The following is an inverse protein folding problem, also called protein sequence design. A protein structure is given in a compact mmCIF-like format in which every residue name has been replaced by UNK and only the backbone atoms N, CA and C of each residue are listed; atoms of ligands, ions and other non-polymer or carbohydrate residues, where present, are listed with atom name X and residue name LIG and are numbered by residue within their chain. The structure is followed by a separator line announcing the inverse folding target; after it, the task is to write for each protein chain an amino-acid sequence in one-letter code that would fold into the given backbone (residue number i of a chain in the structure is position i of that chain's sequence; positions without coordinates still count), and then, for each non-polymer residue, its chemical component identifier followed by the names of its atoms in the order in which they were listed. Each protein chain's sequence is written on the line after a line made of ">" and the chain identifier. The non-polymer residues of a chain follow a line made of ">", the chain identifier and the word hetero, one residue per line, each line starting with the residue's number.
data_IF_980012083902
#
_entry.id   IF_980012083902
#
_cell.length_a   1.000
_cell.length_b   1.000
_cell.length_c   1.000
_cell.angle_alpha   90.00
_cell.angle_beta   90.00
_cell.angle_gamma   90.00
#
_symmetry.space_group_name_H-M   'P 1'
#
loop_
_entity.id
_entity.type
_entity.pdbx_description
1 polymer ?
#
# COMPACT_ATOMS: atom_id res chain seq x y z
N UNK A 1 -17.28 16.40 -18.14
CA UNK A 1 -15.94 15.62 -18.01
C UNK A 1 -15.16 15.69 -16.51
N UNK A 2 -13.90 16.35 -16.73
CA UNK A 2 -13.04 15.73 -15.21
C UNK A 2 -13.83 16.00 -13.77
N UNK A 3 -14.89 17.24 -14.01
CA UNK A 3 -15.31 17.46 -12.65
C UNK A 3 -16.85 16.72 -12.37
N UNK A 4 -16.98 16.26 -13.23
CA UNK A 4 -18.18 14.78 -13.16
C UNK A 4 -17.35 13.49 -12.48
N UNK A 5 -16.48 12.95 -13.05
CA UNK A 5 -16.07 11.87 -12.58
C UNK A 5 -15.02 11.95 -11.06
N UNK A 6 -14.48 13.24 -11.06
CA UNK A 6 -14.40 13.54 -9.39
C UNK A 6 -15.63 13.33 -8.51
N UNK A 7 -16.75 14.37 -9.03
CA UNK A 7 -18.08 14.36 -8.15
C UNK A 7 -18.66 12.71 -8.22
N UNK A 8 -17.94 12.17 -9.07
CA UNK A 8 -18.93 10.48 -8.92
C UNK A 8 -17.89 9.72 -8.27
N UNK A 9 -16.35 10.01 -8.10
CA UNK A 9 -15.51 9.11 -6.65
C UNK A 9 -15.45 9.50 -5.77
N UNK A 10 -15.90 10.89 -5.13
CA UNK A 10 -16.31 11.28 -4.70
C UNK A 10 -17.66 10.83 -3.51
N UNK A 11 -18.65 11.06 -4.52
CA UNK A 11 -19.84 10.21 -4.02
C UNK A 11 -19.52 8.46 -3.79
N UNK A 12 -18.74 7.75 -3.90
CA UNK A 12 -18.86 6.49 -4.12
C UNK A 12 -17.67 6.41 -3.05
N UNK A 13 -17.63 7.49 -1.94
CA UNK A 13 -16.96 7.12 -0.23
C UNK A 13 -17.72 7.64 0.65
N UNK A 14 -17.29 7.24 1.65
CA UNK A 14 -18.15 7.93 2.81
C UNK A 14 -17.99 9.45 3.24
N UNK A 15 -19.44 9.78 3.20
CA UNK A 15 -20.00 11.08 3.48
C UNK A 15 -18.91 12.12 4.15
N UNK A 16 -18.08 11.85 5.45
CA UNK A 16 -17.15 12.52 5.92
C UNK A 16 -15.65 12.57 5.00
N UNK A 17 -15.70 12.14 4.42
CA UNK A 17 -14.68 11.65 3.06
C UNK A 17 -14.39 12.76 2.00
N UNK A 18 -15.73 13.18 1.87
CA UNK A 18 -16.00 13.89 0.63
C UNK A 18 -15.18 15.28 0.09
N UNK A 19 -15.11 15.62 1.44
CA UNK A 19 -14.88 16.92 1.59
C UNK A 19 -13.37 17.61 0.93
N UNK A 20 -12.85 16.94 0.11
CA UNK A 20 -11.54 16.68 -0.54
C UNK A 20 -11.11 15.74 -1.72
N UNK A 21 -10.26 15.62 -2.16
CA UNK A 21 -9.79 14.16 -3.12
C UNK A 21 -9.15 13.25 -2.33
N UNK A 22 -8.08 13.86 -1.51
CA UNK A 22 -7.24 12.87 -0.84
C UNK A 22 -7.41 13.52 0.24
N UNK A 23 -6.80 12.84 1.37
CA UNK A 23 -6.82 13.41 2.90
C UNK A 23 -5.42 12.89 3.27
N UNK A 24 -4.57 12.29 2.04
CA UNK A 24 -3.09 12.37 2.98
C UNK A 24 -1.91 13.37 2.78
N UNK A 25 -1.96 14.62 2.17
CA UNK A 25 -1.27 15.55 2.68
C UNK A 25 -1.17 15.87 3.85
N UNK A 26 -2.58 16.01 4.87
CA UNK A 26 -2.84 16.62 5.88
C UNK A 26 -2.69 15.93 6.49
N UNK A 27 -3.02 14.13 6.42
CA UNK A 27 -2.88 12.76 7.49
C UNK A 27 -1.90 11.84 7.96
N UNK A 28 -1.15 11.99 6.31
CA UNK A 28 0.63 10.99 6.30
C UNK A 28 1.78 11.84 5.95
N UNK A 29 2.66 11.04 6.79
CA UNK A 29 3.85 11.19 5.82
C UNK A 29 4.69 9.90 5.33
N UNK A 30 5.19 9.87 4.56
CA UNK A 30 5.89 8.86 3.95
C UNK A 30 7.79 8.84 3.94
N UNK A 31 8.16 7.83 3.84
CA UNK A 31 9.74 8.06 4.14
C UNK A 31 10.29 6.55 3.42
N UNK A 32 10.87 7.14 2.35
CA UNK A 32 11.54 6.26 1.30
C UNK A 32 13.17 5.85 1.49
N UNK A 33 13.72 4.45 0.91
CA UNK A 33 14.97 4.19 1.09
C UNK A 33 16.21 5.50 1.06
N UNK A 34 15.45 6.37 -0.15
CA UNK A 34 16.55 7.36 -0.34
C UNK A 34 16.56 8.56 0.72
N UNK A 35 15.53 8.86 1.34
CA UNK A 35 15.76 9.69 2.42
C UNK A 35 14.75 10.32 2.38
N UNK A 36 13.82 10.96 1.13
CA UNK A 36 12.69 11.61 0.72
C UNK A 36 11.54 11.21 1.84
N UNK A 37 10.78 12.37 1.92
CA UNK A 37 9.69 12.72 2.55
C UNK A 37 8.70 12.98 1.44
N UNK A 38 7.30 12.19 1.36
CA UNK A 38 6.22 12.28 0.99
C UNK A 38 4.86 12.54 1.28
N UNK A 39 3.81 12.85 1.01
CA UNK A 39 2.59 12.61 1.73
C UNK A 39 2.29 11.26 1.28
N UNK A 40 2.45 10.59 0.71
CA UNK A 40 1.77 9.15 0.36
C UNK A 40 2.89 8.38 -0.64
N UNK A 41 2.85 7.03 -0.73
CA UNK A 41 3.82 6.06 -1.12
C UNK A 41 3.92 6.37 -2.99
N UNK A 42 2.91 6.79 -3.25
CA UNK A 42 2.48 7.11 -4.84
C UNK A 42 2.73 8.17 -5.17
N UNK A 43 2.94 9.06 -4.44
CA UNK A 43 3.60 10.94 -5.10
C UNK A 43 4.64 11.05 -4.75
N UNK A 44 5.70 10.70 -5.74
CA UNK A 44 7.17 10.50 -5.27
C UNK A 44 7.92 11.65 -6.18
N UNK A 45 6.93 12.40 -6.59
CA UNK A 45 7.47 13.74 -7.72
C UNK A 45 7.16 14.78 -6.57
N UNK A 46 5.91 15.01 -5.78
CA UNK A 46 5.81 16.51 -5.05
C UNK A 46 6.80 15.71 -3.47
N UNK A 47 8.16 16.00 -3.00
CA UNK A 47 8.68 15.63 -2.30
C UNK A 47 8.80 16.98 -1.13
N UNK A 48 8.16 16.58 -0.04
CA UNK A 48 8.21 17.53 0.95
C UNK A 48 9.68 18.06 1.87
N UNK A 49 10.71 17.02 1.89
CA UNK A 49 11.98 17.87 2.27
C UNK A 49 12.56 15.88 2.44
N UNK A 50 13.84 16.17 2.91
CA UNK A 50 15.10 15.01 2.73
C UNK A 50 15.39 14.99 4.14
N UNK A 51 15.40 13.31 4.46
CA UNK A 51 16.49 13.03 5.76
C UNK A 51 18.43 12.67 5.12
N UNK A 52 18.59 13.24 5.91
CA UNK A 52 19.03 14.16 7.37
C UNK A 52 18.81 15.73 6.60
N UNK A 53 19.04 16.26 5.20
CA UNK A 53 18.96 17.67 5.88
C UNK A 53 17.66 18.62 6.08
N UNK A 54 16.95 18.03 6.14
CA UNK A 54 15.39 18.68 7.13
C UNK A 54 15.31 17.70 8.13
N UNK A 55 14.74 18.56 9.42
CA UNK A 55 14.08 17.24 10.63
C UNK A 55 12.74 17.13 9.99
N UNK A 56 11.90 16.09 10.80
CA UNK A 56 10.89 15.99 10.07
C UNK A 56 9.74 16.78 10.58
N UNK A 57 10.08 17.85 11.54
CA UNK A 57 9.05 18.51 11.50
C UNK A 57 8.90 19.51 10.62
N UNK A 58 10.15 19.90 9.65
CA UNK A 58 10.44 20.97 8.94
C UNK A 58 9.88 20.49 7.42
N UNK A 59 9.60 18.78 7.29
CA UNK A 59 9.32 18.67 6.20
C UNK A 59 7.57 18.39 6.43
N UNK A 60 6.96 18.23 7.88
CA UNK A 60 5.56 18.57 7.78
C UNK A 60 4.97 19.67 7.98
N UNK A 61 5.82 20.45 8.94
CA UNK A 61 4.97 21.91 8.48
C UNK A 61 5.77 22.89 7.38
N UNK A 62 6.46 22.51 6.81
CA UNK A 62 7.34 23.52 6.00
C UNK A 62 6.63 23.93 4.53
N UNK A 63 6.63 24.50 3.97
CA UNK A 63 5.76 25.15 2.33
C UNK A 63 5.61 24.49 1.28
N UNK A 64 6.72 23.27 1.58
CA UNK A 64 6.37 22.13 0.31
C UNK A 64 5.11 21.47 0.84
N UNK A 65 4.70 21.26 1.65
CA UNK A 65 3.52 20.56 2.40
C UNK A 65 2.55 21.41 2.16
N UNK A 66 2.48 22.48 2.70
CA UNK A 66 1.30 23.41 2.82
C UNK A 66 0.86 23.23 1.10
N UNK A 67 1.80 23.40 0.12
CA UNK A 67 1.76 24.15 -1.40
C UNK A 67 0.98 22.53 -1.79
N UNK A 68 1.13 21.46 -1.44
CA UNK A 68 0.36 20.03 -1.81
C UNK A 68 -1.16 20.18 -0.82
N UNK A 69 -0.95 20.25 0.11
CA UNK A 69 -2.66 20.70 0.75
C UNK A 69 -3.37 21.17 0.05
N UNK A 70 -3.02 22.98 -0.52
CA UNK A 70 -3.66 23.34 -1.27
C UNK A 70 -4.09 23.16 -2.41
N UNK A 71 -3.13 22.49 -3.36
CA UNK A 71 -3.39 21.94 -4.59
C UNK A 71 -4.57 20.87 -4.30
N UNK A 72 -4.84 19.60 -3.14
CA UNK A 72 -4.89 18.31 -3.36
C UNK A 72 -7.02 19.24 -2.57
N UNK A 73 -7.37 20.19 -1.97
CA UNK A 73 -7.72 20.69 -1.58
C UNK A 73 -8.59 21.40 -2.73
N UNK A 74 -8.11 21.82 -3.90
CA UNK A 74 -8.68 22.10 -4.63
C UNK A 74 -9.34 21.38 -5.96
N UNK A 75 -8.53 20.01 -5.58
CA UNK A 75 -8.88 19.10 -6.84
C UNK A 75 -7.78 18.76 -7.59
N UNK A 76 -6.16 19.37 -7.62
CA UNK A 76 -5.49 19.11 -8.30
C UNK A 76 -4.84 18.38 -7.88
N UNK A 77 -4.71 17.23 -9.09
CA UNK A 77 -3.82 15.72 -8.62
C UNK A 77 -2.53 15.74 -9.65
N UNK A 78 -1.87 17.11 -10.02
CA UNK A 78 -1.09 17.62 -11.35
C UNK A 78 0.46 17.30 -10.56
N UNK A 79 0.60 17.14 -9.70
CA UNK A 79 1.65 17.28 -8.46
C UNK A 79 1.97 16.17 -8.15
N UNK A 80 2.28 14.59 -8.72
CA UNK A 80 2.67 13.83 -8.13
C UNK A 80 1.32 12.50 -7.73
N UNK A 81 0.01 12.82 -8.16
CA UNK A 81 -1.10 12.17 -8.18
C UNK A 81 -1.57 12.00 -9.24
N UNK A 82 -0.61 12.11 -10.00
CA UNK A 82 -1.09 11.10 -11.91
C UNK A 82 -1.94 9.67 -11.63
N UNK A 83 -1.13 9.10 -10.97
CA UNK A 83 -1.91 7.84 -10.56
C UNK A 83 -3.18 7.14 -10.41
N UNK A 84 -3.42 7.91 -8.92
CA UNK A 84 -4.27 8.41 -8.36
C UNK A 84 -5.73 8.86 -9.60
N UNK A 85 -4.99 10.35 -10.43
CA UNK A 85 -5.87 10.91 -11.35
C UNK A 85 -6.58 9.96 -12.59
N UNK A 86 -5.42 9.38 -12.95
CA UNK A 86 -5.70 7.98 -14.14
C UNK A 86 -6.69 7.39 -13.64
N UNK A 87 -6.46 6.81 -12.26
CA UNK A 87 -7.72 5.43 -11.61
C UNK A 87 -9.03 6.09 -11.99
N UNK A 88 -9.07 8.03 -11.15
CA UNK A 88 -10.23 8.10 -11.04
C UNK A 88 -10.92 8.46 -12.70
N UNK A 89 -10.36 8.69 -13.50
CA UNK A 89 -10.62 9.19 -15.05
C UNK A 89 -10.84 7.64 -15.84
N UNK A 90 -10.39 6.43 -15.59
CA UNK A 90 -11.10 4.98 -16.10
C UNK A 90 -12.09 4.68 -14.98
N UNK A 91 -12.72 5.45 -14.40
CA UNK A 91 -13.88 4.97 -13.59
C UNK A 91 -13.53 3.63 -11.95
N UNK A 92 -11.97 3.78 -12.08
CA UNK A 92 -11.21 2.51 -11.18
C UNK A 92 -11.46 3.14 -9.59
N UNK A 93 -12.49 3.68 -9.40
CA UNK A 93 -12.76 4.45 -7.76
C UNK A 93 -12.63 3.47 -6.68
N UNK A 94 -12.37 2.24 -6.58
CA UNK A 94 -11.88 1.63 -5.76
C UNK A 94 -10.10 0.89 -5.63
N UNK A 95 -9.77 1.35 -6.71
CA UNK A 95 -8.26 1.20 -6.91
C UNK A 95 -7.52 2.64 -6.57
N UNK A 96 -8.13 3.48 -6.36
CA UNK A 96 -7.72 5.09 -5.82
C UNK A 96 -6.47 4.67 -4.95
N UNK A 97 -5.86 4.92 -4.38
CA UNK A 97 -5.00 5.01 -3.58
C UNK A 97 -5.41 5.73 -2.13
N UNK A 98 -5.60 7.07 -2.60
CA UNK A 98 -6.42 8.28 -1.81
C UNK A 98 -7.20 7.80 -0.85
N UNK A 99 -7.92 6.59 -0.74
CA UNK A 99 -9.14 6.31 -0.43
C UNK A 99 -8.34 5.46 1.17
N UNK A 100 -7.30 5.23 0.91
CA UNK A 100 -6.65 4.56 2.81
C UNK A 100 -6.51 5.33 3.53
N UNK A 101 -6.66 7.03 3.31
CA UNK A 101 -7.00 8.12 4.34
C UNK A 101 -8.11 8.33 4.08
N UNK A 102 -9.57 7.79 3.68
CA UNK A 102 -10.56 8.45 4.17
C UNK A 102 -11.03 8.16 5.59
N UNK A 103 -10.24 6.83 6.28
CA UNK A 103 -10.57 6.71 7.75
C UNK A 103 -10.25 7.72 8.32
N UNK A 104 -9.09 8.63 7.93
CA UNK A 104 -8.48 9.89 8.99
C UNK A 104 -9.56 10.63 8.74
N UNK A 105 -10.53 10.96 7.60
CA UNK A 105 -11.50 12.38 7.79
C UNK A 105 -12.23 11.95 8.91
N UNK A 106 -12.04 12.34 10.11
CA UNK A 106 -12.98 11.74 11.03
C UNK A 106 -14.31 13.55 11.32
N UNK A 107 -15.09 12.46 12.08
CA UNK A 107 -16.45 13.20 11.96
C UNK A 107 -16.51 14.61 12.95
N UNK A 108 -15.36 13.57 14.35
CA UNK A 108 -14.96 14.99 15.52
C UNK A 108 -14.28 16.38 15.09
N UNK A 109 -13.43 15.79 13.81
CA UNK A 109 -12.48 17.15 13.33
C UNK A 109 -13.17 18.01 12.42
N UNK A 110 -14.46 18.33 11.88
CA UNK A 110 -15.59 18.48 11.43
C UNK A 110 -16.43 19.27 12.40
N UNK A 111 -17.05 18.54 13.51
CA UNK A 111 -17.66 19.33 14.15
C UNK A 111 -16.87 20.04 15.37
N UNK A 112 -15.87 19.64 15.58
CA UNK A 112 -14.61 20.51 16.59
C UNK A 112 -14.47 22.04 15.56
N UNK A 113 -13.67 21.63 14.76
CA UNK A 113 -13.78 23.50 13.40
C UNK A 113 -15.00 23.77 13.11
N UNK A 114 -16.27 23.66 13.56
CA UNK A 114 -17.21 24.30 12.86
C UNK A 114 -17.94 24.86 14.72
N UNK A 115 -17.30 24.06 15.40
CA UNK A 115 -17.88 24.60 17.15
C UNK A 115 -16.50 25.70 17.55
N UNK A 116 -15.39 25.99 17.52
CA UNK A 116 -14.27 25.91 18.02
C UNK A 116 -13.79 27.41 17.62
N UNK A 117 -14.16 27.69 16.52
CA UNK A 117 -13.59 29.32 15.84
C UNK A 117 -11.87 29.03 15.94
N UNK A 118 -11.43 27.91 16.12
CA UNK A 118 -10.34 27.73 16.22
C UNK A 118 -9.10 28.15 14.89
N UNK A 119 -8.10 29.00 14.70
CA UNK A 119 -7.27 29.15 13.87
C UNK A 119 -7.14 27.53 13.38
N UNK A 120 -6.70 27.58 12.02
CA UNK A 120 -6.31 26.29 11.43
C UNK A 120 -4.84 25.79 12.03
N UNK A 121 -4.20 25.81 13.41
CA UNK A 121 -3.57 25.30 13.65
C UNK A 121 -3.00 23.43 12.74
N UNK A 122 -2.10 23.31 12.45
CA UNK A 122 -1.72 22.48 11.43
C UNK A 122 -1.94 21.04 12.55
N UNK A 123 -2.49 20.03 12.38
CA UNK A 123 -2.86 19.05 12.79
C UNK A 123 -1.63 18.06 12.74
N UNK A 124 -0.88 17.45 13.96
CA UNK A 124 -0.09 16.52 13.43
C UNK A 124 -0.47 15.18 12.75
N UNK A 125 0.41 13.91 12.29
CA UNK A 125 0.28 13.62 11.16
C UNK A 125 -0.47 12.16 11.99
N UNK A 126 -1.34 11.87 11.54
CA UNK A 126 -2.07 10.65 11.92
C UNK A 126 -1.84 9.17 11.23
N UNK A 127 -1.26 9.50 10.31
CA UNK A 127 -0.65 7.84 9.91
C UNK A 127 1.08 8.49 9.67
N UNK A 128 1.85 7.24 9.66
CA UNK A 128 3.54 7.49 8.75
C UNK A 128 4.00 6.00 8.04
N UNK A 129 4.06 6.03 7.03
CA UNK A 129 4.43 5.15 6.19
C UNK A 129 6.21 5.18 5.89
N UNK A 130 6.77 3.86 6.27
CA UNK A 130 7.77 3.64 6.72
C UNK A 130 8.66 2.65 5.53
N UNK A 131 9.50 3.24 4.54
CA UNK A 131 9.92 2.46 3.33
C UNK A 131 11.62 2.68 3.14
N UNK A 132 12.11 2.52 4.68
CA UNK A 132 13.26 3.08 4.55
C UNK A 132 14.57 2.38 4.34
N UNK A 133 14.30 0.92 3.67
CA UNK A 133 15.22 0.13 3.54
C UNK A 133 15.08 -1.06 2.12
N UNK A 134 16.29 -0.97 1.57
CA UNK A 134 15.58 -2.04 0.37
C UNK A 134 16.42 -3.50 0.57
N UNK A 135 16.94 -3.57 1.89
CA UNK A 135 17.06 -5.18 2.32
C UNK A 135 15.75 -6.34 2.44
N UNK A 136 16.26 -7.15 1.52
CA UNK A 136 15.27 -7.92 1.31
C UNK A 136 16.01 -8.99 1.26
N UNK A 137 15.53 -10.62 1.72
CA UNK A 137 16.00 -11.61 0.62
C UNK A 137 15.23 -12.66 -0.32
N UNK A 138 15.07 -11.88 -0.90
CA UNK A 138 13.80 -12.18 -2.32
C UNK A 138 14.49 -11.33 -3.30
N UNK A 139 14.30 -12.34 -4.54
CA UNK A 139 14.58 -11.63 -6.41
C UNK A 139 13.43 -11.63 -6.98
N UNK A 140 12.10 -11.45 -6.51
CA UNK A 140 11.11 -11.25 -6.80
C UNK A 140 11.40 -11.10 -8.13
N UNK A 141 10.31 -11.55 -9.12
CA UNK A 141 10.86 -10.91 -10.73
C UNK A 141 10.16 -10.01 -11.53
N UNK A 142 9.09 -9.40 -10.53
CA UNK A 142 8.26 -7.94 -11.00
C UNK A 142 9.19 -6.91 -9.99
N UNK A 143 10.06 -7.15 -9.02
CA UNK A 143 10.61 -6.02 -8.08
C UNK A 143 12.03 -5.87 -8.80
N UNK A 144 12.84 -4.92 -7.98
CA UNK A 144 14.06 -4.34 -8.68
C UNK A 144 14.89 -3.93 -7.45
N UNK A 145 15.91 -3.77 -7.73
CA UNK A 145 17.03 -3.34 -6.57
C UNK A 145 16.81 -2.23 -5.95
N UNK A 146 16.27 -1.33 -6.21
CA UNK A 146 15.88 -0.09 -5.19
C UNK A 146 15.34 -1.01 -3.87
N UNK A 147 13.89 -2.29 -4.47
CA UNK A 147 13.34 -2.65 -3.42
C UNK A 147 13.92 -3.38 -2.83
N UNK A 148 14.91 -4.71 -3.26
CA UNK A 148 15.04 -5.71 -2.67
C UNK A 148 17.18 -5.65 -2.98
N UNK A 149 17.55 -6.08 -2.08
CA UNK A 149 19.05 -5.85 -2.06
C UNK A 149 19.76 -6.86 -2.75
N UNK A 150 18.88 -8.63 -2.65
CA UNK A 150 19.41 -9.15 -3.18
C UNK A 150 19.66 -8.97 -4.77
N UNK A 151 18.20 -8.39 -5.18
CA UNK A 151 18.34 -8.00 -6.79
C UNK A 151 19.40 -6.83 -7.21
N UNK A 152 19.90 -5.80 -6.50
CA UNK A 152 20.60 -5.13 -6.78
C UNK A 152 21.66 -5.28 -6.45
N UNK A 153 22.32 -6.56 -5.84
CA UNK A 153 23.21 -7.37 -5.71
C UNK A 153 23.76 -8.32 -6.89
N UNK A 154 22.92 -8.79 -7.25
CA UNK A 154 22.72 -10.20 -8.20
C UNK A 154 22.52 -10.24 -9.37
N UNK A 155 20.83 -9.30 -9.63
CA UNK A 155 20.37 -9.17 -11.14
C UNK A 155 21.22 -7.56 -11.72
N UNK A 156 21.29 -6.69 -10.90
CA UNK A 156 21.88 -5.24 -11.14
C UNK A 156 23.22 -5.10 -11.13
N UNK A 157 24.02 -6.40 -10.22
CA UNK A 157 25.24 -5.92 -10.09
C UNK A 157 25.63 -4.19 -9.45
N UNK A 158 24.84 -3.92 -8.59
CA UNK A 158 24.98 -1.88 -8.40
C UNK A 158 25.55 -2.30 -6.59
N UNK A 159 26.33 -1.55 -6.55
CA UNK A 159 26.91 -1.75 -4.74
C UNK A 159 25.55 -1.39 -4.10
N UNK A 160 25.64 -1.76 -2.59
CA UNK A 160 24.76 -1.81 -1.90
C UNK A 160 24.12 -0.06 -1.62
N UNK A 161 23.09 0.05 -1.13
CA UNK A 161 22.18 0.91 -0.82
C UNK A 161 22.51 1.75 0.64
N UNK A 162 23.27 2.48 0.60
CA UNK A 162 23.59 3.25 1.79
C UNK A 162 22.27 3.90 2.53
N UNK A 163 22.17 2.80 3.70
CA UNK A 163 20.50 3.09 4.13
C UNK A 163 21.26 4.68 5.51
N UNK A 164 20.05 6.02 4.58
CA UNK A 164 20.42 6.76 5.46
C UNK A 164 19.60 7.74 6.86
N UNK A 165 19.05 6.13 7.65
CA UNK A 165 18.43 6.68 8.79
C UNK A 165 19.35 5.81 9.69
N UNK A 166 19.16 6.60 10.47
CA UNK A 166 20.03 6.64 12.12
C UNK A 166 19.11 6.49 13.19
N UNK A 167 19.78 6.13 14.20
CA UNK A 167 19.43 6.52 15.31
C UNK A 167 18.38 7.84 15.85
N UNK A 168 18.72 9.43 14.85
CA UNK A 168 18.48 10.70 15.02
C UNK A 168 17.11 10.40 14.19
N UNK A 169 17.07 9.64 13.56
CA UNK A 169 15.99 9.48 12.89
C UNK A 169 14.64 9.61 13.72
N UNK A 170 15.12 7.65 14.14
CA UNK A 170 14.30 7.20 15.36
C UNK A 170 13.48 8.17 16.74
N UNK A 171 14.63 8.98 17.23
CA UNK A 171 14.56 9.80 18.67
C UNK A 171 13.45 11.23 17.89
N UNK A 172 13.84 11.45 16.39
CA UNK A 172 12.78 12.63 15.49
C UNK A 172 11.18 12.19 15.99
N UNK A 173 10.99 10.72 15.73
CA UNK A 173 9.65 9.90 15.62
C UNK A 173 8.78 10.16 16.83
N UNK A 174 9.55 10.58 17.80
CA UNK A 174 8.94 10.15 19.11
C UNK A 174 7.88 11.27 19.81
N UNK A 175 8.33 12.80 18.76
CA UNK A 175 7.28 13.74 19.56
C UNK A 175 5.96 13.54 18.16
N UNK A 176 5.80 12.30 16.94
CA UNK A 176 4.97 12.08 16.46
C UNK A 176 3.77 10.96 17.05
N UNK A 177 4.80 9.97 17.51
CA UNK A 177 3.95 8.82 18.56
C UNK A 177 3.05 9.45 19.05
N UNK A 178 2.53 10.00 19.72
CA UNK A 178 1.65 10.30 20.50
C UNK A 178 0.15 10.61 19.75
N UNK A 179 0.51 11.47 18.41
CA UNK A 179 -0.68 11.15 17.58
C UNK A 179 -0.78 10.64 16.33
N UNK A 180 0.13 9.88 16.15
CA UNK A 180 -0.50 8.30 15.41
C UNK A 180 -1.57 7.66 15.74
N UNK A 181 -2.06 7.19 14.95
CA UNK A 181 -3.37 5.92 14.91
C UNK A 181 -2.27 5.04 13.85
N UNK A 182 -2.02 5.19 13.17
CA UNK A 182 -1.07 4.29 12.23
C UNK A 182 -0.21 4.37 11.86
N UNK A 183 0.77 2.89 11.95
CA UNK A 183 2.01 2.89 11.40
C UNK A 183 2.11 1.72 10.21
N UNK A 184 2.79 1.89 9.20
CA UNK A 184 2.78 1.03 8.04
C UNK A 184 4.10 0.98 7.81
N UNK A 185 4.60 -0.15 7.40
CA UNK A 185 5.89 -1.25 7.25
C UNK A 185 6.17 -1.38 6.34
N UNK A 186 6.84 -0.96 5.12
CA UNK A 186 6.83 -1.70 3.81
C UNK A 186 8.05 -1.16 3.49
N UNK A 187 8.29 -1.78 1.67
CA UNK A 187 9.89 -2.20 1.47
C UNK A 187 11.21 -2.74 2.21
N UNK A 188 12.03 -3.42 1.40
CA UNK A 188 12.64 -4.73 1.72
C UNK A 188 11.69 -5.71 2.07
N UNK A 189 12.18 -6.39 2.46
CA UNK A 189 11.44 -7.43 3.96
C UNK A 189 11.36 -6.90 5.28
N UNK A 190 10.18 -6.54 5.95
CA UNK A 190 10.64 -5.60 7.22
C UNK A 190 10.98 -6.63 8.24
N UNK A 191 10.69 -7.38 8.52
CA UNK A 191 11.23 -8.47 9.62
C UNK A 191 12.74 -8.47 9.66
N UNK A 192 13.19 -7.99 8.50
CA UNK A 192 15.19 -8.55 8.09
C UNK A 192 16.07 -6.67 8.65
N UNK A 193 14.96 -5.47 8.67
CA UNK A 193 15.57 -4.49 8.52
C UNK A 193 15.57 -3.97 10.65
N UNK A 194 16.94 -3.44 10.45
CA UNK A 194 17.15 -3.50 11.74
C UNK A 194 16.61 -2.18 12.45
N UNK A 195 16.52 -1.14 11.69
CA UNK A 195 15.75 -0.01 12.26
C UNK A 195 14.03 0.01 12.38
N UNK A 196 13.78 -0.56 11.94
CA UNK A 196 12.10 -1.24 12.13
C UNK A 196 11.77 -1.51 13.42
N UNK A 197 12.92 -2.36 13.90
CA UNK A 197 12.95 -2.99 15.10
C UNK A 197 12.86 -1.70 16.40
N UNK A 198 13.53 -0.90 16.39
CA UNK A 198 13.97 0.27 17.10
C UNK A 198 12.89 1.41 16.94
N UNK A 199 12.59 1.28 15.72
CA UNK A 199 10.60 2.34 16.13
C UNK A 199 10.14 1.37 16.11
N UNK A 200 9.74 0.36 16.06
CA UNK A 200 8.72 -0.41 17.00
C UNK A 200 8.81 -0.84 18.70
N UNK A 201 10.00 -0.56 19.12
CA UNK A 201 10.41 -0.46 20.36
C UNK A 201 10.04 1.17 21.30
N UNK A 202 10.31 1.93 20.16
CA UNK A 202 9.47 3.32 20.73
C UNK A 202 7.98 3.53 20.36
N UNK A 203 7.24 2.98 19.41
CA UNK A 203 6.07 2.63 19.71
C UNK A 203 5.43 1.82 20.64
N UNK A 204 5.67 0.90 21.21
CA UNK A 204 5.51 0.05 22.17
C UNK A 204 5.67 1.41 23.54
N UNK A 205 6.68 2.07 23.61
CA UNK A 205 7.50 2.79 24.79
C UNK A 205 5.73 3.93 24.50
N UNK A 206 5.83 5.03 23.41
CA UNK A 206 5.25 6.25 23.61
C UNK A 206 3.83 5.81 23.50
N UNK A 207 3.29 4.62 22.28
CA UNK A 207 2.11 5.07 22.12
C UNK A 207 1.56 3.53 21.58
N UNK A 208 1.83 2.28 22.17
CA UNK A 208 1.25 0.96 22.16
C UNK A 208 -0.01 0.91 21.55
N UNK A 209 -1.27 2.16 21.37
CA UNK A 209 -2.22 1.87 20.59
C UNK A 209 -2.20 2.04 19.23
N UNK A 210 -0.73 2.59 18.62
CA UNK A 210 -0.60 2.79 17.34
C UNK A 210 -1.46 1.06 16.40
N UNK A 211 -1.98 1.47 14.95
CA UNK A 211 -1.97 0.46 14.73
C UNK A 211 -0.90 -0.14 13.70
N UNK A 212 -0.41 -1.07 13.90
CA UNK A 212 0.88 -1.42 13.09
C UNK A 212 0.74 -2.41 11.54
N UNK A 213 1.06 -1.77 10.64
CA UNK A 213 0.69 -2.59 9.26
C UNK A 213 1.98 -3.15 8.89
N UNK A 214 2.45 -4.25 8.88
CA UNK A 214 3.40 -4.63 8.43
C UNK A 214 3.37 -5.57 6.93
N UNK A 215 3.39 -4.91 6.20
CA UNK A 215 3.77 -5.87 4.41
C UNK A 215 5.11 -6.55 4.25
N UNK A 216 5.26 -8.15 4.50
CA UNK A 216 6.01 -8.78 4.60
C UNK A 216 5.51 -10.36 3.32
N UNK A 217 6.53 -10.70 3.13
CA UNK A 217 6.81 -11.68 2.11
C UNK A 217 7.36 -12.85 2.52
N UNK A 218 6.69 -12.60 4.32
CA UNK A 218 6.44 -14.06 4.77
C UNK A 218 7.91 -15.00 5.11
N UNK A 219 8.68 -14.80 4.29
CA UNK A 219 9.67 -15.76 4.72
C UNK A 219 10.24 -16.15 6.19
N UNK A 220 10.23 -15.11 7.11
CA UNK A 220 10.61 -14.99 8.08
C UNK A 220 9.86 -14.84 8.96
N UNK A 221 9.75 -15.96 10.06
CA UNK A 221 8.94 -15.89 10.99
C UNK A 221 9.82 -16.43 12.55
N UNK A 222 10.31 -15.75 13.50
CA UNK A 222 11.29 -16.37 14.43
C UNK A 222 10.68 -15.84 15.44
N UNK A 223 11.70 -15.65 17.18
CA UNK A 223 11.18 -15.49 17.64
C UNK A 223 11.32 -13.33 18.40
N UNK A 224 12.26 -13.43 17.32
CA UNK A 224 12.07 -11.62 17.23
C UNK A 224 11.04 -11.38 16.51
N UNK A 225 10.52 -12.11 15.30
CA UNK A 225 9.04 -11.47 14.65
C UNK A 225 8.06 -11.86 15.96
N UNK A 226 8.01 -12.70 16.87
CA UNK A 226 7.14 -12.44 17.89
C UNK A 226 7.13 -12.04 19.21
N UNK A 227 7.97 -11.22 19.22
CA UNK A 227 7.99 -10.16 20.22
C UNK A 227 7.96 -9.00 20.05
N UNK A 228 7.62 -8.92 18.81
CA UNK A 228 7.31 -7.52 17.84
C UNK A 228 5.57 -7.94 17.83
N UNK A 229 5.14 -8.44 17.85
CA UNK A 229 3.63 -9.35 17.49
C UNK A 229 2.73 -9.26 19.02
N UNK A 230 4.12 -9.64 20.03
CA UNK A 230 3.10 -9.54 21.47
C UNK A 230 3.26 -8.41 21.67
N UNK A 231 3.86 -7.67 21.53
CA UNK A 231 4.11 -5.97 22.20
C UNK A 231 3.10 -5.00 21.20
N UNK A 232 2.98 -4.83 20.32
CA UNK A 232 2.53 -4.16 19.36
C UNK A 232 1.03 -4.82 18.64
N UNK A 233 -0.14 -4.09 18.57
CA UNK A 233 -1.17 -3.82 17.55
C UNK A 233 -0.74 -3.83 16.24
N UNK A 234 -0.20 -5.24 15.57
CA UNK A 234 0.44 -5.78 14.66
C UNK A 234 -0.64 -6.77 13.91
N UNK A 235 -1.38 -5.78 12.23
CA UNK A 235 -1.87 -6.24 11.48
C UNK A 235 -1.11 -6.56 10.27
N UNK A 236 -0.96 -7.95 9.84
CA UNK A 236 -0.13 -8.58 8.72
C UNK A 236 -0.44 -8.55 7.29
N UNK A 237 -0.17 -7.71 6.29
CA UNK A 237 -0.22 -8.07 4.47
C UNK A 237 0.75 -8.81 4.18
N UNK A 238 0.19 -10.07 3.82
CA UNK A 238 1.43 -11.23 3.50
C UNK A 238 1.28 -10.76 1.68
N UNK A 239 2.46 -10.54 1.11
CA UNK A 239 2.93 -10.62 -0.15
C UNK A 239 2.83 -11.68 -0.75
N UNK A 240 1.36 -12.02 -1.59
CA UNK A 240 1.60 -13.42 -2.15
C UNK A 240 0.88 -13.39 -3.72
N UNK A 241 2.01 -13.60 -4.85
CA UNK A 241 1.50 -13.75 -5.88
C UNK A 241 0.94 -15.37 -6.91
N UNK A 242 0.75 -16.66 -5.99
CA UNK A 242 0.16 -17.63 -6.24
C UNK A 242 0.24 -18.43 -5.16
N UNK A 243 -1.36 -19.31 -5.21
CA UNK A 243 -1.44 -19.90 -3.86
C UNK A 243 -1.03 -21.28 -4.72
N UNK A 244 -0.49 -21.80 -6.06
CA UNK A 244 0.53 -22.85 -6.75
C UNK A 244 2.03 -22.66 -6.45
N UNK A 245 2.54 -24.18 -6.09
CA UNK A 245 3.67 -23.50 -5.79
C UNK A 245 4.54 -23.50 -6.83
N UNK A 246 4.55 -24.06 -7.95
CA UNK A 246 5.22 -23.76 -8.87
C UNK A 246 5.39 -22.13 -9.69
N UNK A 247 4.14 -21.52 -9.70
CA UNK A 247 4.21 -20.17 -10.25
C UNK A 247 4.54 -19.18 -8.96
N UNK A 248 4.10 -19.81 -8.23
CA UNK A 248 4.81 -18.98 -6.55
C UNK A 248 6.28 -18.75 -6.74
N UNK A 249 7.60 -20.01 -6.70
CA UNK A 249 8.18 -19.91 -6.29
C UNK A 249 9.47 -19.80 -7.82
N UNK A 250 8.47 -19.11 -9.34
CA UNK A 250 8.72 -18.90 -10.28
C UNK A 250 8.98 -17.36 -10.00
N UNK A 251 7.79 -16.69 -9.37
CA UNK A 251 7.37 -15.41 -9.02
C UNK A 251 8.50 -14.78 -8.06
N UNK A 252 8.72 -15.54 -6.52
CA UNK A 252 9.49 -15.19 -6.22
C UNK A 252 10.44 -15.99 -5.40
N UNK A 253 11.87 -15.21 -6.21
CA UNK A 253 12.81 -16.15 -6.33
C UNK A 253 13.48 -16.52 -4.82
N UNK A 254 13.75 -17.27 -4.45
CA UNK A 254 14.78 -17.79 -3.45
C UNK A 254 13.63 -18.33 -2.36
N UNK A 255 12.43 -17.83 -2.65
CA UNK A 255 11.12 -18.61 -1.63
C UNK A 255 11.15 -19.48 -1.15
N UNK A 256 10.78 -20.48 -0.26
CA UNK A 256 10.79 -21.68 -0.12
C UNK A 256 8.88 -21.48 -0.19
N UNK A 257 8.23 -22.76 -0.68
CA UNK A 257 6.88 -22.46 -0.74
C UNK A 257 6.22 -22.82 0.17
N UNK A 258 6.68 -24.50 0.63
CA UNK A 258 6.17 -24.79 2.19
C UNK A 258 6.11 -23.96 3.58
N UNK A 259 7.22 -23.70 3.89
CA UNK A 259 7.97 -22.79 5.09
C UNK A 259 7.12 -21.52 4.73
N UNK A 260 6.88 -20.94 3.72
CA UNK A 260 6.16 -19.51 3.48
C UNK A 260 4.38 -19.99 3.71
N UNK A 261 4.13 -20.83 3.34
CA UNK A 261 2.78 -21.18 3.90
C UNK A 261 2.52 -21.86 5.04
N UNK A 262 3.08 -22.17 5.80
CA UNK A 262 3.40 -22.54 7.74
C UNK A 262 3.39 -21.20 8.01
N UNK A 263 3.86 -20.44 7.57
CA UNK A 263 4.47 -18.95 8.30
C UNK A 263 2.89 -17.99 7.75
N UNK A 264 2.30 -18.45 7.31
CA UNK A 264 0.92 -17.32 6.48
C UNK A 264 0.03 -17.83 7.52
N UNK A 265 -0.21 -19.59 8.15
CA UNK A 265 -0.96 -20.14 8.90
C UNK A 265 -0.69 -19.42 10.54
N UNK A 266 0.61 -19.34 10.62
CA UNK A 266 1.08 -18.37 11.87
C UNK A 266 0.67 -17.35 12.07
N UNK A 267 0.80 -16.28 10.93
CA UNK A 267 0.43 -15.36 11.29
C UNK A 267 -1.03 -14.85 11.34
N UNK A 268 -2.05 -15.77 10.85
CA UNK A 268 -3.29 -16.29 10.77
C UNK A 268 -3.54 -16.26 11.63
N UNK A 269 -3.25 -17.41 12.37
CA UNK A 269 -3.32 -17.79 13.96
C UNK A 269 -3.08 -16.84 15.20
N UNK A 270 -2.18 -15.70 15.45
CA UNK A 270 -1.97 -14.70 15.29
C UNK A 270 -3.22 -13.87 15.39
N UNK A 271 -3.21 -13.26 13.83
CA UNK A 271 -4.65 -12.36 13.31
C UNK A 271 -6.07 -12.79 14.73
N UNK A 272 -6.12 -14.38 14.44
CA UNK A 272 -7.33 -14.84 15.36
C UNK A 272 -7.19 -14.66 16.77
N UNK A 273 -6.15 -15.31 17.17
CA UNK A 273 -6.11 -14.89 18.70
C UNK A 273 -5.91 -13.50 19.59
N UNK A 274 -5.73 -12.30 18.39
CA UNK A 274 -5.78 -11.02 18.83
C UNK A 274 -6.47 -10.04 18.78
N UNK A 275 -7.67 -10.92 17.74
CA UNK A 275 -8.72 -9.79 16.98
C UNK A 275 -8.26 -8.47 16.08
N UNK A 276 -6.85 -8.92 15.25
CA UNK A 276 -6.33 -8.60 14.63
C UNK A 276 -6.22 -8.86 13.12
N UNK A 277 -5.79 -8.62 11.85
CA UNK A 277 -6.10 -8.78 10.83
C UNK A 277 -4.77 -9.49 10.05
N UNK A 278 -4.90 -10.18 9.27
CA UNK A 278 -4.09 -10.78 8.13
C UNK A 278 -4.36 -10.41 6.65
N UNK A 279 -3.97 -10.11 5.93
CA UNK A 279 -4.81 -10.01 4.29
C UNK A 279 -3.57 -10.56 3.41
N UNK A 280 -3.79 -10.57 2.27
CA UNK A 280 -3.10 -10.75 1.28
C UNK A 280 -2.99 -9.67 0.24
N UNK A 281 -1.52 -9.20 -0.43
CA UNK A 281 -1.49 -8.48 -1.36
C UNK A 281 -0.85 -9.05 -2.40
N UNK A 282 -1.47 -9.31 -3.60
CA UNK A 282 -1.13 -10.09 -4.68
C UNK A 282 -1.01 -8.92 -6.06
N UNK A 283 0.06 -9.64 -7.04
CA UNK A 283 0.32 -8.69 -8.34
C UNK A 283 -0.18 -9.77 -9.38
N UNK A 284 -1.76 -9.03 -10.13
CA UNK A 284 -2.01 -9.89 -11.34
C UNK A 284 -0.59 -9.59 -12.08
N UNK A 285 -0.62 -10.65 -12.78
CA UNK A 285 0.66 -10.41 -13.45
C UNK A 285 0.29 -11.41 -14.82
N UNK A 286 0.89 -11.12 -16.37
CA UNK A 286 1.06 -11.55 -17.51
C UNK A 286 1.43 -13.50 -16.82
N UNK A 287 1.80 -13.92 -15.76
CA UNK A 287 2.05 -15.41 -15.95
C UNK A 287 1.57 -15.64 -14.91
N UNK A 288 0.51 -15.06 -14.08
CA UNK A 288 -0.71 -15.83 -12.51
C UNK A 288 -1.87 -15.14 -12.89
N UNK A 289 -2.19 -14.48 -14.14
CA UNK A 289 -3.71 -14.00 -14.12
C UNK A 289 -4.85 -15.04 -13.87
N UNK A 290 -4.53 -16.30 -14.57
CA UNK A 290 -5.61 -17.14 -14.71
C UNK A 290 -5.36 -18.00 -13.09
N UNK A 291 -5.00 -17.70 -12.38
CA UNK A 291 -5.00 -18.09 -10.90
C UNK A 291 -5.66 -17.25 -9.90
N UNK A 292 -6.05 -15.71 -10.18
CA UNK A 292 -6.83 -14.78 -9.37
C UNK A 292 -8.15 -15.31 -9.23
N UNK A 293 -8.95 -15.93 -10.31
CA UNK A 293 -10.11 -16.66 -9.51
C UNK A 293 -10.22 -17.53 -8.37
N UNK A 294 -9.02 -18.64 -8.73
CA UNK A 294 -8.75 -19.59 -7.40
C UNK A 294 -7.92 -19.07 -6.22
N UNK A 295 -7.05 -17.71 -6.14
CA UNK A 295 -6.62 -17.11 -5.34
C UNK A 295 -7.87 -16.54 -4.43
N UNK A 296 -9.19 -15.73 -5.30
CA UNK A 296 -10.39 -14.97 -4.31
C UNK A 296 -10.70 -16.88 -3.68
N UNK A 297 -11.19 -17.22 -4.34
CA UNK A 297 -11.93 -18.68 -3.59
C UNK A 297 -11.20 -19.00 -2.38
N UNK A 298 -9.84 -18.98 -2.58
CA UNK A 298 -8.56 -19.44 -1.16
C UNK A 298 -8.78 -18.69 -0.23
N UNK A 299 -8.91 -16.99 -0.48
CA UNK A 299 -9.30 -15.74 0.32
C UNK A 299 -10.28 -16.18 0.70
N UNK A 300 -11.65 -16.36 -0.17
CA UNK A 300 -13.00 -16.39 0.68
C UNK A 300 -13.11 -17.26 1.88
N UNK A 301 -12.50 -18.62 1.56
CA UNK A 301 -12.67 -19.90 1.99
C UNK A 301 -12.08 -19.60 3.57
N UNK A 302 -10.78 -19.16 3.62
CA UNK A 302 -9.77 -19.23 4.47
C UNK A 302 -10.29 -17.93 5.23
N UNK A 303 -11.45 -17.04 5.15
CA UNK A 303 -11.91 -15.69 5.96
C UNK A 303 -10.97 -14.30 5.47
N UNK A 304 -9.93 -14.56 4.55
CA UNK A 304 -8.57 -13.45 4.10
C UNK A 304 -9.03 -12.70 3.53
N UNK A 305 -9.08 -11.11 3.51
CA UNK A 305 -9.23 -10.71 2.82
C UNK A 305 -7.66 -10.10 1.49
N UNK A 306 -8.55 -9.97 0.43
CA UNK A 306 -7.34 -9.93 -1.10
C UNK A 306 -7.31 -8.22 -1.28
N UNK A 307 -5.76 -7.70 -1.42
CA UNK A 307 -5.76 -6.24 -2.22
C UNK A 307 -5.06 -7.28 -3.55
N UNK A 308 -5.33 -6.43 -4.74
CA UNK A 308 -4.61 -6.45 -6.22
C UNK A 308 -3.95 -5.17 -6.40
N UNK A 309 -2.28 -5.45 -6.29
CA UNK A 309 -1.29 -4.64 -6.67
C UNK A 309 -1.09 -4.52 -8.16
N UNK A 310 -1.31 -3.04 -8.87
CA UNK A 310 -1.04 -3.48 -10.45
C UNK A 310 0.10 -3.10 -10.80
N UNK A 311 0.77 -3.77 -11.45
CA UNK A 311 2.42 -4.27 -11.63
C UNK A 311 2.23 -3.22 -13.18
N UNK A 312 2.75 -2.37 -13.55
CA UNK A 312 3.26 -1.61 -14.29
C UNK A 312 4.69 -1.91 -15.03
N UNK A 313 5.50 -2.35 -14.36
CA UNK A 313 7.12 -2.53 -14.19
C UNK A 313 7.63 -3.88 -13.91
N UNK A 314 8.35 -4.08 -14.18
CA UNK A 314 8.52 -4.70 -15.67
C UNK A 314 6.99 -4.78 -16.80
N UNK A 315 7.21 -4.13 -17.81
CA UNK A 315 6.23 -4.18 -19.00
C UNK A 315 5.36 -5.45 -19.16
N UNK A 316 6.73 -6.01 -19.45
CA UNK A 316 6.44 -7.99 -19.83
C UNK A 316 5.78 -8.35 -18.82
N UNK A 317 6.01 -8.09 -17.17
CA UNK A 317 4.66 -8.60 -16.54
C UNK A 317 3.78 -8.19 -16.68
N UNK A 318 3.58 -6.65 -17.04
CA UNK A 318 2.34 -6.16 -16.65
C UNK A 318 1.29 -6.85 -17.85
N UNK A 319 0.16 -6.96 -17.28
CA UNK A 319 -1.31 -7.48 -17.89
C UNK A 319 -1.53 -6.26 -18.59
N UNK A 320 -1.32 -4.67 -18.89
CA UNK A 320 -1.41 -3.41 -19.71
C UNK A 320 -0.56 -4.03 -20.66
N UNK A 321 0.12 -5.03 -20.64
CA UNK A 321 1.30 -5.33 -21.99
C UNK A 321 0.52 -5.92 -23.47
N UNK A 322 -0.36 -6.85 -22.74
CA UNK A 322 -1.12 -7.66 -23.35
C UNK A 322 -1.54 -7.05 -24.60
N UNK A 323 -2.05 -7.63 -25.88
CA UNK A 323 -2.62 -6.95 -27.10
C UNK A 323 -4.26 -6.68 -26.65
N UNK A 324 -5.45 -6.27 -27.16
CA UNK A 324 -6.74 -5.96 -27.06
C UNK A 324 -7.06 -7.20 -26.65
N UNK A 325 -6.89 -7.97 -28.10
CA UNK A 325 -7.77 -9.70 -28.40
C UNK A 325 -7.22 -9.98 -26.86
N UNK A 326 -6.25 -10.46 -26.34
CA UNK A 326 -5.95 -11.27 -25.38
C UNK A 326 -6.41 -10.20 -24.14
N UNK A 327 -6.33 -9.15 -23.63
CA UNK A 327 -7.34 -8.64 -22.90
C UNK A 327 -8.62 -9.28 -23.28
N UNK A 328 -9.19 -9.23 -24.25
CA UNK A 328 -10.82 -9.61 -24.14
C UNK A 328 -11.01 -10.99 -23.67
N UNK A 329 -9.91 -11.79 -24.15
CA UNK A 329 -9.80 -13.06 -23.53
C UNK A 329 -9.82 -13.27 -22.54
N UNK A 330 -9.32 -12.26 -21.19
CA UNK A 330 -8.90 -12.27 -20.20
C UNK A 330 -9.95 -11.76 -18.97
N UNK A 331 -10.83 -11.08 -19.60
CA UNK A 331 -11.99 -10.88 -19.19
C UNK A 331 -13.28 -11.24 -19.20
N UNK A 332 -13.60 -11.74 -20.46
CA UNK A 332 -14.18 -12.95 -20.80
C UNK A 332 -14.04 -14.11 -19.67
N UNK A 333 -13.22 -14.30 -19.68
CA UNK A 333 -12.53 -15.77 -18.84
C UNK A 333 -13.11 -15.06 -17.41
N UNK A 334 -12.74 -14.04 -16.75
CA UNK A 334 -13.37 -13.46 -15.58
C UNK A 334 -14.39 -13.34 -15.18
N UNK A 335 -14.94 -12.62 -16.31
CA UNK A 335 -16.73 -12.55 -16.04
C UNK A 335 -17.68 -13.41 -16.00
N UNK A 336 -16.83 -14.84 -16.43
CA UNK A 336 -17.43 -16.55 -16.02
C UNK A 336 -17.64 -17.05 -14.85
N UNK A 337 -16.81 -16.62 -14.10
CA UNK A 337 -16.28 -16.88 -12.54
C UNK A 337 -17.15 -16.88 -11.94
N UNK A 338 -17.92 -17.34 -10.83
CA UNK A 338 -18.55 -17.01 -9.99
C UNK A 338 -17.74 -17.28 -8.40
N UNK A 339 -18.17 -16.54 -7.95
CA UNK A 339 -18.22 -16.92 -6.11
C UNK A 339 -19.17 -16.73 -5.55
N UNK A 340 -19.58 -17.55 -4.79
CA UNK A 340 -20.39 -17.66 -3.84
C UNK A 340 -19.67 -17.68 -2.22
N UNK A 341 -20.77 -17.23 -2.05
CA UNK A 341 -20.32 -16.50 -0.14
C UNK A 341 -21.43 -15.20 0.41
N UNK A 342 -21.30 -15.02 1.80
CA UNK A 342 -22.33 -13.79 2.15
C UNK A 342 -21.14 -13.38 3.06
N UNK A 343 -21.38 -12.26 3.84
CA UNK A 343 -20.58 -10.89 4.51
C UNK A 343 -20.20 -9.97 4.00
N UNK A 344 -19.24 -8.77 4.73
CA UNK A 344 -18.79 -8.06 4.27
C UNK A 344 -17.43 -8.58 3.54
N UNK A 345 -16.79 -9.51 4.41
CA UNK A 345 -15.74 -10.08 3.24
C UNK A 345 -15.53 -10.45 2.41
N UNK A 346 -16.07 -11.42 1.78
CA UNK A 346 -16.84 -11.95 0.53
C UNK A 346 -16.95 -10.26 -0.13
N UNK A 347 -18.21 -9.43 0.22
CA UNK A 347 -18.49 -8.03 -0.93
C UNK A 347 -17.20 -7.80 -1.17
N UNK A 348 -16.21 -7.42 0.03
CA UNK A 348 -15.44 -6.64 -0.20
C UNK A 348 -13.73 -7.75 -1.22
N UNK A 349 -13.68 -8.82 -1.14
CA UNK A 349 -13.26 -9.38 -2.00
C UNK A 349 -13.74 -9.62 -3.19
N UNK A 350 -14.93 -9.83 -3.71
CA UNK A 350 -15.62 -9.50 -5.30
C UNK A 350 -15.61 -7.94 -5.50
N UNK A 351 -15.88 -7.10 -4.86
CA UNK A 351 -15.44 -6.03 -5.15
C UNK A 351 -13.84 -5.25 -6.12
N UNK A 352 -12.71 -6.45 -5.29
CA UNK A 352 -11.65 -6.14 -5.35
C UNK A 352 -11.01 -6.51 -6.85
N UNK A 353 -11.55 -8.20 -7.23
CA UNK A 353 -12.01 -8.41 -8.47
C UNK A 353 -12.61 -7.77 -9.46
N UNK A 354 -13.71 -7.08 -9.01
CA UNK A 354 -14.45 -6.82 -10.37
C UNK A 354 -13.60 -5.11 -10.46
N UNK A 355 -12.86 -4.61 -9.82
CA UNK A 355 -11.85 -3.93 -9.53
C UNK A 355 -10.79 -4.19 -10.60
N UNK A 356 -10.17 -5.13 -10.88
CA UNK A 356 -9.28 -5.78 -11.66
C UNK A 356 -10.21 -5.77 -13.41
N UNK A 357 -10.81 -6.23 -13.30
CA UNK A 357 -12.17 -6.57 -14.47
C UNK A 357 -11.98 -4.91 -14.94
N UNK A 358 -12.54 -4.31 -14.33
CA UNK A 358 -12.81 -2.81 -14.89
C UNK A 358 -11.72 -2.25 -15.56
N UNK A 359 -10.22 -2.25 -14.67
CA UNK A 359 -8.95 -2.04 -14.81
C UNK A 359 -8.59 -2.37 -16.51
N UNK A 360 -8.82 -3.76 -16.60
CA UNK A 360 -8.44 -4.87 -17.72
C UNK A 360 -9.25 -4.24 -19.14
N UNK A 361 -10.96 -3.94 -18.72
CA UNK A 361 -11.37 -3.66 -19.94
C UNK A 361 -11.03 -2.00 -20.60
N UNK A 362 -10.82 -0.83 -19.41
CA UNK A 362 -9.68 0.68 -19.55
C UNK A 362 -8.79 0.17 -20.93
N UNK A 363 -7.39 -0.85 -20.36
CA UNK A 363 -6.41 -1.07 -21.14
C UNK A 363 -7.00 -1.81 -22.32
N UNK A 364 -8.09 -2.43 -22.87
CA UNK A 364 -8.66 -2.77 -23.43
C UNK A 364 -8.80 -1.92 -25.05
N UNK A 365 -9.47 -0.75 -24.11
CA UNK A 365 -10.32 0.43 -24.66
C UNK A 365 -9.39 0.93 -25.15
N UNK A 366 -8.23 1.72 -24.61
CA UNK A 366 -7.04 2.19 -25.11
C UNK A 366 -5.78 1.93 -26.41
N UNK A 367 -6.40 0.37 -26.28
CA UNK A 367 -5.61 -0.90 -27.45
C UNK A 367 -6.56 -0.72 -28.59
N UNK A 368 -7.83 -0.81 -28.50
CA UNK A 368 -8.80 -0.95 -29.33
C UNK A 368 -8.53 0.08 -30.64
N UNK A 369 -8.33 -0.36 -31.86
CA UNK A 369 -8.33 0.77 -33.17
C UNK A 369 -9.40 1.37 -32.86
N UNK A 370 -8.82 2.61 -32.78
CA UNK A 370 -10.54 3.46 -33.14
C UNK A 370 -11.52 3.32 -33.85
N UNK A 371 -12.28 2.57 -34.02
CA UNK A 371 -13.43 2.78 -34.76
C UNK A 371 -14.08 3.88 -34.80
N UNK A 372 -13.62 4.75 -35.81
CA UNK A 372 -14.03 5.82 -36.47
C UNK A 372 -15.37 5.58 -37.07
#
# INVERSE_FOLDING_TARGET
>A
MRNEKLKAYNASRHIFSRGQVCHAPSVNINFDQSGVASACCLNRDHILGRYPENSLMEMWEGERADELRKLIKEGDLSHGCQICENQIDGENYYGVHGRHFDSYASRASSIIKRLTSQSESLQMPQCMEFELSNICNLECTMCNGHFSSLIRKNREQLPEQINKYDEAFVEQLISFLPHLKDAKFLGGEPFLIPIYYKIWDKIAEHNPNIKVHITTNGTVYNNRVKGVLEKLRCGIIMSIDSIERDTYESIRINADYDRVMDNIKRFQDYAKSTGSWCSFAVCPMTINWKEMPDLIRHCNNNKTFVYFNTVFYPEELSLQSFPSLQLRGIIAYYEKQKFDGYGSLFRINKMVFQGLINQLKEWEREKAPNTV
#
